data_IF_994854920844
#
_entry.id   IF_994854920844
#
_cell.length_a   1.000
_cell.length_b   1.000
_cell.length_c   1.000
_cell.angle_alpha   90.00
_cell.angle_beta   90.00
_cell.angle_gamma   90.00
#
_symmetry.space_group_name_H-M   'P 1'
#
loop_
_entity.id
_entity.type
_entity.pdbx_description
1 polymer ?
#
# COMPACT_ATOMS: atom_id res chain seq x y z
N UNK A 1 -4.40 36.10 -23.59
CA UNK A 1 -5.62 37.01 -23.13
C UNK A 1 -6.35 36.47 -24.23
N UNK A 2 -6.86 35.42 -24.69
CA UNK A 2 -8.23 35.11 -25.34
C UNK A 2 -9.38 35.50 -24.19
N UNK A 3 -10.49 36.42 -24.59
CA UNK A 3 -11.50 36.54 -24.35
C UNK A 3 -12.82 35.86 -24.68
N UNK A 4 -12.64 34.69 -24.07
CA UNK A 4 -14.59 34.90 -23.18
C UNK A 4 -15.62 34.63 -24.47
N UNK A 5 -15.86 33.30 -24.61
CA UNK A 5 -17.43 33.17 -25.31
C UNK A 5 -18.15 32.49 -24.07
N UNK A 6 -18.85 33.53 -23.80
CA UNK A 6 -20.13 33.09 -22.92
C UNK A 6 -20.92 32.82 -23.89
N UNK A 7 -22.17 31.78 -23.09
CA UNK A 7 -23.87 31.48 -23.53
C UNK A 7 -23.70 30.22 -23.44
N UNK A 8 -23.91 29.31 -21.92
CA UNK A 8 -25.39 29.56 -21.20
C UNK A 8 -25.88 28.77 -20.94
N UNK A 9 -27.01 27.97 -19.59
CA UNK A 9 -27.37 26.54 -19.81
C UNK A 9 -26.74 25.69 -18.93
N UNK A 10 -28.15 25.72 -17.52
CA UNK A 10 -28.69 26.24 -16.31
C UNK A 10 -28.19 25.30 -14.89
N UNK A 11 -28.65 26.30 -14.22
CA UNK A 11 -28.58 25.49 -12.76
C UNK A 11 -30.08 24.92 -12.74
N UNK A 12 -29.60 23.18 -11.86
CA UNK A 12 -30.52 22.90 -11.63
C UNK A 12 -29.93 21.26 -11.00
N UNK A 13 -29.52 20.61 -9.84
CA UNK A 13 -30.30 20.93 -8.56
C UNK A 13 -30.00 19.85 -7.85
N UNK A 14 -29.90 19.92 -6.65
CA UNK A 14 -29.71 19.33 -5.27
C UNK A 14 -30.33 17.56 -5.17
N UNK A 15 -29.63 17.05 -4.96
CA UNK A 15 -30.13 16.01 -4.35
C UNK A 15 -28.92 15.26 -2.86
N UNK A 16 -30.04 15.52 -1.84
CA UNK A 16 -29.42 14.51 -0.39
C UNK A 16 -29.79 13.34 -0.57
N UNK A 17 -28.48 12.32 -0.44
CA UNK A 17 -29.03 10.92 0.10
C UNK A 17 -28.51 10.79 1.56
N UNK A 18 -29.99 11.36 2.17
CA UNK A 18 -29.85 10.67 3.70
C UNK A 18 -30.67 8.91 3.21
N UNK A 19 -30.09 7.83 3.74
CA UNK A 19 -30.21 6.88 3.94
C UNK A 19 -29.93 6.57 5.22
N UNK A 20 -31.38 6.62 6.10
CA UNK A 20 -31.38 5.96 7.37
C UNK A 20 -31.28 4.53 7.60
N UNK A 21 -30.92 3.95 8.66
CA UNK A 21 -30.92 3.13 8.62
C UNK A 21 -31.09 2.67 10.78
N UNK A 22 -31.94 2.42 10.78
CA UNK A 22 -32.82 2.49 12.10
C UNK A 22 -33.33 0.92 12.88
N UNK A 23 -32.41 -0.24 13.31
CA UNK A 23 -32.49 -0.87 14.08
C UNK A 23 -33.00 -0.74 15.67
N UNK A 24 -33.81 -0.56 16.23
CA UNK A 24 -34.15 -1.38 17.20
C UNK A 24 -34.17 -2.63 17.92
N UNK A 25 -33.02 -2.96 19.03
CA UNK A 25 -33.33 -3.80 19.83
C UNK A 25 -32.11 -3.78 20.87
N UNK A 26 -32.84 -3.84 22.49
CA UNK A 26 -32.92 -4.85 23.47
C UNK A 26 -31.46 -4.80 23.45
N UNK A 27 -31.53 -4.88 25.13
CA UNK A 27 -30.46 -5.35 26.02
C UNK A 27 -30.26 -6.47 25.94
N UNK A 28 -29.10 -6.58 26.82
CA UNK A 28 -29.06 -7.80 27.84
C UNK A 28 -27.28 -7.97 27.59
N UNK A 29 -26.69 -7.52 28.68
CA UNK A 29 -25.32 -7.78 29.23
C UNK A 29 -25.37 -9.54 28.64
N UNK A 30 -23.62 -9.62 27.69
CA UNK A 30 -23.42 -11.04 27.49
C UNK A 30 -22.17 -11.27 28.29
N UNK A 31 -21.89 -12.44 28.48
CA UNK A 31 -20.42 -12.57 29.17
C UNK A 31 -19.48 -12.79 28.48
N UNK A 32 -18.18 -13.04 28.49
CA UNK A 32 -16.81 -13.21 27.45
C UNK A 32 -17.17 -14.95 27.48
N UNK A 33 -17.18 -15.23 26.31
CA UNK A 33 -16.77 -16.47 25.60
C UNK A 33 -15.25 -16.19 25.07
N UNK A 34 -15.13 -17.78 25.51
CA UNK A 34 -13.56 -17.76 25.19
C UNK A 34 -13.87 -18.41 23.89
N UNK A 35 -12.62 -17.83 22.54
CA UNK A 35 -12.63 -17.94 21.53
C UNK A 35 -11.95 -19.32 20.91
N UNK A 36 -11.95 -20.14 20.14
CA UNK A 36 -11.50 -21.42 19.80
C UNK A 36 -10.29 -21.25 18.94
N UNK A 37 -9.45 -21.60 19.47
CA UNK A 37 -7.90 -21.40 18.83
C UNK A 37 -8.14 -21.81 17.35
N UNK A 38 -7.85 -21.30 16.13
CA UNK A 38 -7.73 -21.34 14.82
C UNK A 38 -6.56 -21.37 14.60
N UNK A 39 -6.04 -22.81 13.95
CA UNK A 39 -4.58 -22.97 13.87
C UNK A 39 -4.27 -21.96 12.36
N UNK A 40 -3.54 -21.19 12.49
CA UNK A 40 -2.55 -20.33 11.81
C UNK A 40 -2.51 -21.02 10.26
N UNK A 41 -2.75 -20.62 9.00
CA UNK A 41 -1.96 -20.96 7.71
C UNK A 41 -0.62 -20.67 7.70
N UNK A 42 -0.27 -22.23 7.13
CA UNK A 42 1.29 -22.14 7.27
C UNK A 42 2.10 -21.09 5.85
N UNK A 43 2.61 -20.67 7.14
CA UNK A 43 3.55 -19.29 6.23
C UNK A 43 4.36 -19.74 4.88
N UNK A 44 4.38 -19.15 3.19
CA UNK A 44 4.82 -20.01 3.01
C UNK A 44 6.65 -19.69 3.01
N UNK A 45 7.25 -21.14 2.79
CA UNK A 45 8.61 -21.20 3.37
C UNK A 45 9.45 -19.99 2.48
N UNK A 46 10.20 -19.57 3.67
CA UNK A 46 11.80 -18.66 3.20
C UNK A 46 12.46 -19.35 1.96
N UNK A 47 12.47 -18.82 1.21
CA UNK A 47 13.77 -19.38 0.05
C UNK A 47 14.94 -18.19 1.00
N UNK A 48 15.91 -19.41 0.59
CA UNK A 48 17.33 -19.30 1.13
C UNK A 48 17.49 -17.86 1.10
N UNK A 49 18.13 -16.63 1.83
CA UNK A 49 18.39 -15.20 1.85
C UNK A 49 19.75 -15.68 1.49
N UNK A 50 19.86 -14.96 0.20
CA UNK A 50 21.83 -15.08 0.02
C UNK A 50 22.12 -14.32 0.67
N UNK A 51 23.34 -14.34 1.75
CA UNK A 51 23.52 -14.16 2.88
C UNK A 51 24.85 -13.26 2.81
N UNK A 52 25.20 -12.84 1.22
CA UNK A 52 25.88 -11.44 0.87
C UNK A 52 25.45 -10.43 1.18
N UNK A 53 26.12 -9.43 0.97
CA UNK A 53 25.42 -7.63 0.85
C UNK A 53 24.73 -7.44 -0.34
N UNK A 54 23.64 -6.53 -0.54
CA UNK A 54 23.31 -5.84 -1.72
C UNK A 54 24.06 -5.14 -2.48
N UNK A 55 24.57 -5.46 -4.17
CA UNK A 55 25.53 -4.08 -4.30
C UNK A 55 24.95 -2.91 -5.08
N UNK A 56 25.51 -1.69 -4.83
CA UNK A 56 24.74 -0.24 -4.68
C UNK A 56 25.80 0.44 -5.24
N UNK A 57 25.34 1.43 -6.52
CA UNK A 57 26.46 2.27 -6.76
C UNK A 57 25.52 3.89 -7.14
N UNK A 58 26.31 4.98 -6.85
CA UNK A 58 26.03 6.09 -7.32
C UNK A 58 25.71 5.82 -9.23
N UNK A 59 24.81 6.81 -9.94
CA UNK A 59 24.72 6.83 -10.83
C UNK A 59 25.80 7.64 -11.53
N UNK A 60 26.47 7.54 -12.78
CA UNK A 60 27.39 8.35 -13.26
C UNK A 60 27.37 9.79 -13.33
N UNK A 61 25.93 10.28 -12.95
CA UNK A 61 25.45 12.31 -12.97
C UNK A 61 25.40 12.20 -11.62
N UNK A 62 25.84 11.35 -10.62
CA UNK A 62 25.69 11.03 -9.30
C UNK A 62 24.88 11.79 -8.25
N UNK A 63 23.88 11.69 -8.96
CA UNK A 63 22.17 12.28 -8.86
C UNK A 63 21.38 11.01 -8.28
N UNK A 64 21.51 9.57 -8.39
CA UNK A 64 20.71 8.61 -7.93
C UNK A 64 21.71 7.10 -7.71
N UNK A 65 20.14 6.61 -7.16
CA UNK A 65 21.34 4.83 -6.55
C UNK A 65 21.24 3.70 -8.17
N UNK A 66 22.19 2.90 -8.36
CA UNK A 66 21.38 2.38 -9.36
C UNK A 66 22.17 0.87 -8.61
N UNK A 67 21.50 -0.18 -9.33
CA UNK A 67 21.95 -1.66 -8.74
C UNK A 67 23.38 -2.06 -9.65
N UNK A 68 24.44 -3.25 -9.24
CA UNK A 68 25.16 -3.68 -10.30
C UNK A 68 24.99 -4.02 -12.09
N UNK A 69 23.49 -4.03 -12.07
CA UNK A 69 23.19 -4.48 -13.69
C UNK A 69 23.04 -3.49 -14.11
N UNK A 70 23.21 -2.09 -13.53
CA UNK A 70 22.59 -0.86 -14.19
C UNK A 70 21.43 -0.33 -13.72
N UNK A 71 20.59 -0.94 -13.14
CA UNK A 71 19.06 -0.53 -12.87
C UNK A 71 18.83 0.62 -11.57
N UNK A 72 18.30 1.41 -11.88
CA UNK A 72 18.06 2.70 -11.07
C UNK A 72 17.05 2.26 -10.12
N UNK A 73 17.50 2.40 -8.36
CA UNK A 73 17.01 2.14 -7.34
C UNK A 73 15.45 3.15 -6.76
N UNK A 74 15.22 2.40 -6.13
CA UNK A 74 13.71 3.51 -5.75
C UNK A 74 13.61 3.30 -4.20
N UNK A 75 13.40 4.37 -3.60
CA UNK A 75 12.61 3.66 -2.08
C UNK A 75 11.24 4.07 -1.85
N UNK A 76 10.94 2.53 -1.32
CA UNK A 76 9.78 2.39 -0.93
C UNK A 76 9.18 3.31 0.46
N UNK A 77 8.91 4.11 0.34
CA UNK A 77 8.62 5.55 1.24
C UNK A 77 7.83 5.15 2.26
N UNK A 78 6.64 3.89 2.20
CA UNK A 78 6.09 3.18 3.28
C UNK A 78 6.76 2.71 4.42
N UNK A 79 8.04 1.92 4.48
CA UNK A 79 8.78 1.61 4.99
C UNK A 79 9.10 2.10 6.12
N UNK A 80 9.13 1.20 7.30
CA UNK A 80 9.50 1.45 8.76
C UNK A 80 10.46 1.70 9.60
N UNK A 81 11.66 2.10 9.56
CA UNK A 81 12.86 1.63 10.16
C UNK A 81 13.74 0.67 9.35
N UNK A 82 13.75 -0.67 9.85
CA UNK A 82 14.25 -2.05 9.00
C UNK A 82 12.97 -2.70 8.49
N UNK A 83 11.88 -2.49 8.32
CA UNK A 83 10.29 -2.99 8.40
C UNK A 83 10.04 -2.62 6.87
N UNK A 84 9.74 -3.34 6.41
CA UNK A 84 9.17 -2.84 4.62
C UNK A 84 7.58 -3.22 5.24
N UNK A 85 7.15 -2.19 4.44
CA UNK A 85 5.44 -2.56 4.45
C UNK A 85 4.84 -2.82 3.34
N UNK A 86 6.07 -3.11 1.96
CA UNK A 86 5.53 -3.67 0.76
C UNK A 86 5.33 -5.48 0.99
N UNK A 87 4.12 -6.16 0.62
CA UNK A 87 4.22 -7.57 0.57
C UNK A 87 3.44 -7.46 0.34
N UNK A 88 2.93 -9.08 -0.34
CA UNK A 88 2.15 -9.78 -1.25
C UNK A 88 2.24 -9.52 -3.12
N UNK A 89 0.83 -8.51 -3.43
CA UNK A 89 0.99 -7.54 -4.97
C UNK A 89 2.20 -6.52 -4.85
N UNK A 90 2.62 -6.38 -3.80
CA UNK A 90 3.17 -4.87 -3.88
C UNK A 90 4.74 -5.24 -4.26
N UNK A 91 4.96 -6.48 -3.95
CA UNK A 91 6.46 -7.27 -4.54
C UNK A 91 6.57 -7.35 -6.27
N UNK A 92 5.66 -7.69 -6.92
CA UNK A 92 5.23 -7.04 -8.54
C UNK A 92 5.48 -5.94 -8.95
N UNK A 93 5.16 -4.95 -8.47
CA UNK A 93 5.06 -3.55 -8.96
C UNK A 93 6.46 -2.65 -8.30
N UNK A 94 7.02 -3.66 -7.17
CA UNK A 94 8.20 -2.73 -6.24
C UNK A 94 8.95 -3.56 -6.02
N UNK A 95 9.39 -4.54 -6.98
CA UNK A 95 10.34 -5.77 -6.71
C UNK A 95 11.74 -5.37 -5.66
N UNK A 96 11.63 -5.97 -4.29
CA UNK A 96 13.16 -5.58 -3.74
C UNK A 96 14.52 -5.61 -4.49
N UNK A 97 15.66 -4.68 -4.36
CA UNK A 97 16.87 -4.98 -4.40
C UNK A 97 17.36 -6.85 -3.62
N UNK A 98 17.44 -7.53 -4.69
CA UNK A 98 18.24 -8.72 -3.74
C UNK A 98 19.33 -8.52 -3.54
N UNK A 99 20.07 -9.29 -2.55
CA UNK A 99 20.98 -9.61 -2.11
C UNK A 99 21.81 -10.78 -3.11
N UNK A 100 23.26 -10.64 -3.22
CA UNK A 100 24.22 -11.78 -4.15
C UNK A 100 24.07 -12.68 -3.03
#
# INVERSE_FOLDING_TARGET
MSRLRFLAVPAAALLLLSACGDDDAGGTTSPATAAPTSPAPDAPGTTDASTGPATVALSDDGTHLVSAEGRSLYLFTSDQGTTSACGSGCLENWPPLVAA
#
